data_IF_502237205398
#
_entry.id   IF_502237205398
#
_cell.length_a   1.000
_cell.length_b   1.000
_cell.length_c   1.000
_cell.angle_alpha   90.00
_cell.angle_beta   90.00
_cell.angle_gamma   90.00
#
_symmetry.space_group_name_H-M   'P 1'
#
loop_
_entity.id
_entity.type
_entity.pdbx_description
1 polymer ?
#
# COMPACT_ATOMS: atom_id res chain seq x y z
N UNK A 1 24.42 32.65 -47.83
CA UNK A 1 24.15 31.97 -46.57
C UNK A 1 22.93 33.05 -45.73
N UNK A 2 22.10 32.10 -45.56
CA UNK A 2 20.84 32.66 -44.73
C UNK A 2 20.75 31.21 -43.86
N UNK A 3 20.83 30.70 -42.83
CA UNK A 3 20.33 29.74 -42.03
C UNK A 3 18.72 29.48 -41.52
N UNK A 4 18.69 28.30 -42.10
CA UNK A 4 17.50 27.49 -41.43
C UNK A 4 17.88 27.33 -39.84
N UNK A 5 16.95 27.36 -38.90
CA UNK A 5 17.05 26.32 -37.86
C UNK A 5 15.89 26.16 -37.39
N UNK A 6 15.04 25.47 -38.06
CA UNK A 6 13.54 24.80 -37.54
C UNK A 6 13.73 24.08 -35.99
N UNK A 7 13.40 24.77 -34.43
CA UNK A 7 13.60 24.01 -33.61
C UNK A 7 11.96 23.62 -33.34
N UNK A 8 12.05 22.02 -33.38
CA UNK A 8 11.14 20.95 -32.86
C UNK A 8 11.32 20.75 -31.34
N UNK A 9 10.10 21.09 -30.84
CA UNK A 9 9.78 19.72 -30.16
C UNK A 9 10.88 19.41 -28.73
N UNK A 10 10.48 20.43 -27.60
CA UNK A 10 10.38 19.09 -26.51
C UNK A 10 9.13 19.28 -24.90
N UNK A 11 7.98 19.57 -25.22
CA UNK A 11 7.77 19.13 -24.40
C UNK A 11 8.14 18.57 -22.96
N UNK A 12 8.78 18.43 -22.65
CA UNK A 12 8.92 17.46 -21.27
C UNK A 12 7.57 17.21 -20.51
N UNK A 13 7.68 16.05 -20.10
CA UNK A 13 5.86 15.59 -19.80
C UNK A 13 6.63 16.22 -18.14
N UNK A 14 5.45 16.56 -17.49
CA UNK A 14 4.89 16.48 -15.91
C UNK A 14 5.75 14.92 -15.71
N UNK A 15 6.63 15.28 -14.81
CA UNK A 15 7.62 14.35 -14.05
C UNK A 15 6.90 14.67 -12.89
N UNK A 16 6.12 13.44 -12.29
CA UNK A 16 5.11 12.95 -10.62
C UNK A 16 7.20 13.21 -10.31
N UNK A 17 7.04 14.20 -9.00
CA UNK A 17 7.66 14.37 -8.09
C UNK A 17 7.53 12.85 -7.21
N UNK A 18 7.17 12.08 -7.13
CA UNK A 18 6.71 10.55 -6.02
C UNK A 18 8.49 9.96 -6.08
N UNK A 19 9.12 10.07 -5.32
CA UNK A 19 10.81 9.36 -5.11
C UNK A 19 10.91 8.30 -5.83
N UNK A 20 12.11 7.93 -7.10
CA UNK A 20 11.95 6.70 -7.67
C UNK A 20 12.56 5.84 -6.94
N UNK A 21 12.08 5.21 -6.40
CA UNK A 21 13.38 3.94 -6.02
C UNK A 21 14.10 3.41 -7.16
N UNK A 22 15.62 3.47 -5.82
CA UNK A 22 16.55 2.92 -7.35
C UNK A 22 16.72 1.54 -7.09
N UNK A 23 16.83 0.92 -8.51
CA UNK A 23 17.19 -0.41 -8.57
C UNK A 23 17.48 -1.18 -7.41
N UNK A 24 18.79 -0.58 -7.14
CA UNK A 24 19.03 -0.95 -5.56
C UNK A 24 18.21 -0.88 -4.82
N UNK A 25 17.40 0.40 -4.23
CA UNK A 25 16.29 0.74 -2.99
C UNK A 25 15.17 -0.73 -3.35
N UNK A 26 14.81 -1.33 -4.65
CA UNK A 26 13.89 -2.32 -4.85
C UNK A 26 14.46 -3.53 -5.04
N UNK A 27 15.43 -3.91 -5.11
CA UNK A 27 15.94 -5.19 -4.07
C UNK A 27 16.40 -5.11 -3.16
N UNK A 28 16.32 -4.08 -2.25
CA UNK A 28 16.57 -4.24 -0.86
C UNK A 28 15.32 -4.23 0.01
N UNK A 29 14.37 -2.96 -0.50
CA UNK A 29 13.02 -2.81 0.46
C UNK A 29 12.09 -3.33 -0.56
N UNK A 30 12.10 -3.73 -1.50
CA UNK A 30 10.79 -4.06 -2.63
C UNK A 30 10.34 -2.55 -3.28
N UNK A 31 9.80 -2.63 -3.56
CA UNK A 31 8.61 -2.21 -4.11
C UNK A 31 7.40 -1.17 -3.33
N UNK A 32 7.88 0.36 -3.25
CA UNK A 32 6.99 1.25 -2.25
C UNK A 32 5.82 0.65 -2.24
N UNK A 33 4.89 0.42 -1.55
CA UNK A 33 3.34 0.74 -1.39
C UNK A 33 2.90 1.87 -2.71
N UNK A 34 1.89 1.43 -3.42
CA UNK A 34 1.36 2.30 -4.40
C UNK A 34 -0.22 3.02 -3.03
N UNK A 35 -0.95 4.35 -3.37
CA UNK A 35 -1.86 4.57 -3.05
C UNK A 35 -3.15 3.84 -2.78
N UNK A 36 -3.15 2.79 -3.73
CA UNK A 36 -4.17 1.59 -3.77
C UNK A 36 -3.79 0.87 -2.99
N UNK A 37 -2.02 0.22 -2.48
CA UNK A 37 -2.26 -0.53 -1.27
C UNK A 37 -2.37 -0.36 0.12
N UNK A 38 -2.37 1.59 -0.11
CA UNK A 38 -2.50 1.87 1.13
C UNK A 38 -3.95 2.09 1.73
N UNK A 39 -4.78 2.38 0.45
CA UNK A 39 -6.76 2.02 0.63
C UNK A 39 -6.43 1.18 1.13
N UNK A 40 -6.24 -0.21 0.66
CA UNK A 40 -6.61 -1.85 1.06
C UNK A 40 -6.20 -2.02 2.41
N UNK A 41 -5.02 -1.31 3.09
CA UNK A 41 -4.52 -1.47 4.19
C UNK A 41 -5.71 -0.95 5.15
N UNK A 42 -5.86 0.04 5.07
CA UNK A 42 -6.63 1.15 5.85
C UNK A 42 -7.99 0.70 6.00
N UNK A 43 -8.54 0.10 4.32
CA UNK A 43 -9.67 -0.43 4.74
C UNK A 43 -9.72 -1.95 5.64
N UNK A 44 -8.63 -2.43 5.13
CA UNK A 44 -8.93 -4.08 6.46
C UNK A 44 -8.46 -3.20 7.67
N UNK A 45 -7.84 -2.85 8.18
CA UNK A 45 -7.42 -1.64 9.70
C UNK A 45 -8.66 -1.30 10.14
N UNK A 46 -9.87 -0.72 9.35
CA UNK A 46 -11.17 -0.30 10.08
C UNK A 46 -11.91 -1.63 10.14
N UNK A 47 -11.57 -2.57 9.54
CA UNK A 47 -12.57 -3.71 10.09
C UNK A 47 -11.99 -4.57 10.96
N UNK A 48 -10.99 -4.14 11.48
CA UNK A 48 -10.26 -4.87 12.85
C UNK A 48 -10.29 -4.08 14.13
N UNK A 49 -10.92 -2.61 13.96
CA UNK A 49 -11.13 -1.52 15.21
C UNK A 49 -12.16 -1.94 15.75
N UNK A 50 -12.60 -1.63 17.39
CA UNK A 50 -14.16 -1.80 17.61
C UNK A 50 -14.92 -0.66 16.57
N UNK A 51 -16.22 -1.69 17.29
CA UNK A 51 -17.13 -0.90 16.14
C UNK A 51 -17.39 0.89 16.52
N UNK A 52 -17.44 1.39 15.43
CA UNK A 52 -17.46 2.81 15.80
C UNK A 52 -18.25 3.58 14.26
N UNK A 53 -19.00 4.30 14.89
CA UNK A 53 -19.49 5.01 13.63
C UNK A 53 -18.75 5.87 12.78
N UNK A 54 -17.82 6.02 13.01
CA UNK A 54 -16.58 6.89 12.15
C UNK A 54 -15.20 6.26 12.23
N UNK A 55 -14.35 6.29 11.16
CA UNK A 55 -12.87 6.19 11.41
C UNK A 55 -12.37 7.11 10.56
N UNK A 56 -11.49 8.19 10.87
CA UNK A 56 -10.50 8.75 10.13
C UNK A 56 -9.42 8.60 9.84
N UNK A 57 -8.16 8.71 8.75
CA UNK A 57 -7.03 9.21 8.95
C UNK A 57 -6.19 9.84 8.84
N UNK A 58 -4.98 10.45 8.82
CA UNK A 58 -4.27 11.45 8.43
C UNK A 58 -2.91 11.01 8.59
N UNK A 59 -2.16 11.40 7.40
CA UNK A 59 -0.14 11.52 6.92
C UNK A 59 0.02 12.33 6.99
N UNK A 60 1.47 12.43 6.88
CA UNK A 60 2.12 13.81 6.64
C UNK A 60 2.50 14.24 4.73
N UNK A 61 1.25 13.25 4.20
CA UNK A 61 1.66 13.01 2.43
C UNK A 61 2.19 12.18 2.54
N UNK A 62 2.15 11.22 1.26
CA UNK A 62 2.83 9.98 0.42
C UNK A 62 4.59 9.88 0.53
N UNK A 63 5.27 11.21 0.44
CA UNK A 63 6.69 11.37 -0.25
C UNK A 63 7.27 11.89 1.59
N UNK A 64 6.59 12.44 2.41
CA UNK A 64 7.12 12.26 3.76
C UNK A 64 6.62 10.92 5.14
N UNK A 65 5.35 10.35 4.54
CA UNK A 65 5.17 9.24 5.40
C UNK A 65 5.72 8.12 4.71
N UNK A 66 6.46 7.85 3.62
CA UNK A 66 6.73 6.31 3.03
C UNK A 66 8.53 6.35 3.28
N UNK A 67 8.99 6.12 4.33
CA UNK A 67 10.27 5.71 4.59
C UNK A 67 11.25 4.75 4.12
N UNK A 68 11.91 4.45 3.69
CA UNK A 68 13.04 2.77 3.77
C UNK A 68 13.58 2.51 4.94
N UNK A 69 12.98 1.30 5.74
CA UNK A 69 13.64 0.94 7.10
C UNK A 69 14.43 -0.31 6.92
N UNK A 70 14.95 -0.70 7.92
CA UNK A 70 15.44 -2.33 8.17
C UNK A 70 15.40 -1.94 9.83
N UNK A 71 14.52 -3.25 9.84
CA UNK A 71 14.27 -3.40 11.44
C UNK A 71 15.11 -4.89 11.58
N UNK A 72 15.19 -5.09 13.13
CA UNK A 72 15.32 -6.76 13.63
C UNK A 72 13.64 -8.03 13.47
N UNK A 73 13.94 -8.54 12.57
CA UNK A 73 12.81 -9.52 12.79
C UNK A 73 12.27 -10.16 13.77
N UNK A 74 11.01 -10.65 14.40
CA UNK A 74 10.75 -11.70 15.35
C UNK A 74 11.60 -12.86 15.42
N UNK A 75 12.61 -12.98 14.50
CA UNK A 75 13.34 -14.18 14.22
C UNK A 75 15.09 -13.86 14.56
N UNK A 76 15.04 -12.33 15.44
CA UNK A 76 16.13 -11.48 15.59
C UNK A 76 16.96 -11.17 13.90
N UNK A 77 16.45 -11.54 12.75
CA UNK A 77 16.78 -11.68 11.27
C UNK A 77 16.45 -9.91 10.65
N UNK A 78 17.92 -9.51 10.11
CA UNK A 78 17.29 -8.07 9.46
C UNK A 78 16.20 -8.51 8.37
N UNK A 79 15.25 -7.63 8.77
CA UNK A 79 14.33 -7.03 7.82
C UNK A 79 14.57 -6.10 6.78
N UNK A 80 13.65 -5.45 5.51
CA UNK A 80 13.79 -4.67 5.02
C UNK A 80 12.24 -4.40 4.15
N UNK A 81 11.95 -3.12 4.26
CA UNK A 81 10.69 -2.42 3.59
C UNK A 81 10.41 -1.02 3.71
N UNK A 82 9.43 -0.62 2.98
CA UNK A 82 9.03 1.15 3.41
C UNK A 82 7.76 0.77 3.92
N UNK A 83 8.49 1.34 5.51
CA UNK A 83 7.35 2.28 6.63
C UNK A 83 6.87 2.85 6.27
N UNK A 84 5.34 2.86 6.39
CA UNK A 84 4.30 4.38 6.33
C UNK A 84 3.74 4.43 7.80
N UNK A 85 4.02 5.92 8.18
CA UNK A 85 3.56 6.62 9.25
C UNK A 85 2.58 6.98 8.57
N UNK A 86 1.27 6.76 9.83
CA UNK A 86 0.04 7.98 9.79
C UNK A 86 -0.66 7.49 11.13
N UNK A 87 -1.23 8.57 11.61
CA UNK A 87 -2.22 8.68 12.25
C UNK A 87 -4.09 8.25 12.02
N UNK A 88 -4.27 7.15 13.46
CA UNK A 88 -6.19 6.91 13.17
C UNK A 88 -6.89 7.50 13.88
N UNK A 89 -7.80 7.69 13.87
CA UNK A 89 -8.86 8.30 15.22
C UNK A 89 -9.91 7.12 14.39
N UNK A 90 -10.91 6.84 15.45
CA UNK A 90 -12.16 5.51 15.58
C UNK A 90 -13.39 6.50 16.57
N UNK A 91 -14.40 7.02 16.16
CA UNK A 91 -15.28 7.68 17.28
C UNK A 91 -16.35 7.44 16.50
N UNK A 92 -17.60 7.72 17.85
CA UNK A 92 -18.75 7.54 17.91
C UNK A 92 -19.37 8.77 17.27
N UNK A 93 -19.19 9.98 18.07
CA UNK A 93 -19.45 11.23 17.49
C UNK A 93 -18.71 12.49 17.83
N UNK A 94 -18.67 13.18 16.78
CA UNK A 94 -18.35 14.51 17.17
C UNK A 94 -18.21 15.75 17.79
N UNK A 95 -17.57 15.52 19.41
CA UNK A 95 -17.56 16.42 20.46
C UNK A 95 -16.83 17.40 20.18
N UNK A 96 -16.87 18.58 21.52
CA UNK A 96 -15.87 19.33 21.55
C UNK A 96 -14.19 18.81 22.04
N UNK A 97 -14.66 17.41 22.53
CA UNK A 97 -13.53 16.66 22.56
C UNK A 97 -12.92 16.31 20.93
N UNK A 98 -11.85 16.65 20.46
CA UNK A 98 -11.46 15.62 19.18
C UNK A 98 -10.72 14.60 19.38
N UNK A 99 -11.29 13.73 17.87
CA UNK A 99 -10.81 12.70 18.04
C UNK A 99 -9.81 12.08 18.96
N UNK A 100 -9.42 11.20 19.51
CA UNK A 100 -8.45 10.80 19.85
C UNK A 100 -7.74 9.59 18.63
N UNK A 101 -6.48 10.83 18.41
CA UNK A 101 -5.04 10.03 17.17
C UNK A 101 -4.39 9.17 18.04
N UNK A 102 -4.20 7.77 17.34
CA UNK A 102 -3.52 7.27 17.59
C UNK A 102 -2.40 6.88 16.48
N UNK A 103 -1.13 7.66 16.67
CA UNK A 103 0.05 7.01 15.95
C UNK A 103 0.55 5.68 15.54
N UNK A 104 0.77 5.13 13.99
CA UNK A 104 0.51 3.85 13.62
C UNK A 104 1.37 4.02 12.64
N UNK A 105 2.83 2.79 12.68
CA UNK A 105 3.61 2.47 12.20
C UNK A 105 3.42 0.79 11.22
N UNK A 106 3.24 0.71 9.66
CA UNK A 106 3.28 -0.21 9.23
C UNK A 106 4.38 -0.20 7.95
N UNK A 107 4.87 -1.37 8.53
CA UNK A 107 5.93 -1.43 7.16
C UNK A 107 5.47 -2.43 5.88
N UNK A 108 5.36 -2.08 4.43
CA UNK A 108 5.01 -2.60 3.37
C UNK A 108 6.85 -3.12 2.59
N UNK A 109 6.46 -4.04 2.22
CA UNK A 109 7.86 -4.95 1.02
C UNK A 109 6.79 -5.63 -0.53
N UNK A 110 6.74 -4.82 -1.24
CA UNK A 110 5.97 -5.17 -2.84
C UNK A 110 4.89 -5.01 -2.44
N UNK A 111 4.49 -3.53 -1.97
CA UNK A 111 2.69 -3.29 -1.97
C UNK A 111 2.31 -4.02 -1.09
N UNK A 112 3.17 -4.84 -0.09
CA UNK A 112 2.46 -5.64 1.28
C UNK A 112 2.48 -5.36 2.15
N UNK A 113 1.47 -5.28 3.09
CA UNK A 113 1.74 -4.97 4.39
C UNK A 113 2.64 -6.46 4.94
N UNK A 114 3.77 -6.08 5.67
CA UNK A 114 4.33 -7.28 6.24
C UNK A 114 4.19 -7.40 8.15
N UNK A 115 3.91 -6.15 8.88
CA UNK A 115 3.54 -6.11 9.91
C UNK A 115 3.96 -4.51 10.33
N UNK A 116 3.96 -4.26 11.70
CA UNK A 116 3.69 -3.00 11.73
C UNK A 116 4.29 -3.01 13.64
N UNK A 117 4.95 -1.57 14.07
CA UNK A 117 5.72 -1.76 15.05
C UNK A 117 3.98 -1.49 16.45
N UNK A 118 4.77 -1.88 17.30
CA UNK A 118 4.02 -1.78 19.15
C UNK A 118 4.38 -0.75 19.31
N UNK A 119 3.72 0.12 20.60
CA UNK A 119 4.27 1.16 20.92
C UNK A 119 5.52 1.19 21.97
N UNK A 120 5.77 0.48 22.17
CA UNK A 120 7.66 -0.04 22.51
C UNK A 120 8.67 -0.21 21.43
N UNK A 121 8.07 -0.12 19.74
CA UNK A 121 9.00 0.05 18.64
C UNK A 121 9.42 -1.48 17.91
N UNK A 122 8.69 -2.49 18.84
CA UNK A 122 8.78 -3.91 18.28
C UNK A 122 8.30 -3.86 17.06
N UNK A 123 8.98 -4.52 16.45
CA UNK A 123 8.16 -5.52 14.83
C UNK A 123 7.52 -5.98 15.73
N UNK A 124 6.44 -6.40 14.97
CA UNK A 124 5.30 -7.80 14.81
C UNK A 124 4.80 -7.34 13.39
N UNK A 125 4.61 -9.06 13.33
CA UNK A 125 4.55 -9.56 11.65
C UNK A 125 3.09 -9.41 11.88
N UNK A 126 2.40 -8.55 10.73
CA UNK A 126 1.10 -9.09 10.72
C UNK A 126 0.86 -10.26 9.94
N UNK A 127 -0.08 -10.93 11.45
CA UNK A 127 -0.45 -12.64 10.68
C UNK A 127 -1.27 -12.70 9.79
N UNK A 128 -1.04 -12.78 8.81
CA UNK A 128 -1.68 -13.26 7.29
C UNK A 128 -3.18 -11.96 7.05
N UNK A 129 -2.28 -11.37 6.70
CA UNK A 129 -2.87 -10.46 5.85
C UNK A 129 -3.95 -11.21 4.64
N UNK A 130 -5.27 -11.52 4.43
CA UNK A 130 -5.30 -12.66 3.13
C UNK A 130 -4.71 -11.27 1.94
N UNK A 131 -3.93 -11.82 1.27
CA UNK A 131 -3.99 -11.30 -0.22
C UNK A 131 -5.31 -10.76 -0.45
N UNK A 132 -5.65 -9.86 -1.19
CA UNK A 132 -6.57 -9.99 -2.21
C UNK A 132 -6.03 -11.04 -2.92
N UNK A 133 -7.07 -11.70 -3.05
CA UNK A 133 -7.24 -13.05 -3.73
C UNK A 133 -7.21 -12.32 -5.68
N UNK A 134 -5.48 -13.07 -5.51
CA UNK A 134 -5.92 -12.63 -7.44
C UNK A 134 -7.48 -12.86 -8.11
N UNK A 135 -8.02 -11.92 -8.62
CA UNK A 135 -9.50 -12.51 -9.48
C UNK A 135 -9.38 -14.06 -9.77
N UNK A 136 -9.75 -15.08 -9.56
CA UNK A 136 -10.04 -16.34 -9.59
C UNK A 136 -10.27 -16.29 -11.36
N UNK A 137 -9.32 -16.91 -11.98
CA UNK A 137 -9.67 -17.41 -13.43
C UNK A 137 -11.06 -17.71 -13.68
N UNK A 138 -11.41 -16.85 -14.70
CA UNK A 138 -12.95 -16.89 -15.20
C UNK A 138 -12.94 -19.03 -15.39
N UNK A 139 -14.39 -18.79 -14.84
CA UNK A 139 -14.80 -20.89 -15.68
C UNK A 139 -14.40 -20.50 -16.36
N UNK A 140 -13.95 -21.36 -16.93
CA UNK A 140 -13.30 -22.20 -18.93
C UNK A 140 -14.88 -22.48 -19.35
N UNK A 141 -14.91 -21.84 -20.37
CA UNK A 141 -16.77 -22.19 -21.08
C UNK A 141 -16.83 -23.52 -20.96
N UNK A 142 -17.97 -23.75 -20.56
CA UNK A 142 -18.59 -25.12 -20.59
C UNK A 142 -18.26 -26.23 -22.26
N UNK A 143 -18.15 -27.34 -22.32
CA UNK A 143 -17.77 -27.98 -23.20
C UNK A 143 -19.22 -27.82 -24.00
N UNK A 144 -19.73 -27.13 -25.29
CA UNK A 144 -20.72 -27.96 -26.00
C UNK A 144 -21.38 -29.00 -26.12
N UNK A 145 -22.74 -29.12 -25.46
CA UNK A 145 -23.55 -30.26 -25.80
C UNK A 145 -23.62 -30.88 -27.19
N UNK A 146 -23.01 -32.28 -27.19
CA UNK A 146 -23.13 -32.91 -28.58
C UNK A 146 -24.61 -33.03 -29.07
N UNK A 147 -25.03 -33.12 -30.18
CA UNK A 147 -26.51 -33.32 -30.58
C UNK A 147 -26.72 -35.02 -30.70
N UNK A 148 -27.82 -35.42 -29.74
CA UNK A 148 -28.13 -36.89 -29.66
C UNK A 148 -28.43 -37.09 -31.19
N UNK A 149 -27.61 -38.07 -31.78
CA UNK A 149 -28.53 -38.87 -32.56
C UNK A 149 -29.47 -39.57 -32.44
N UNK A 150 -30.29 -39.89 -33.44
CA UNK A 150 -31.33 -40.31 -33.48
C UNK A 150 -31.11 -41.64 -33.70
N UNK A 151 -31.59 -42.83 -33.19
CA UNK A 151 -32.12 -44.16 -33.41
C UNK A 151 -32.62 -44.50 -34.79
#
# INVERSE_FOLDING_TARGET
MKRLFLVLSTCVLAGCAGTVATKNDLAKYGTPPSDEDLYQYMSTLRDSMPPTRYVSYRDKGYAESVKKTTFAGEDGKPLSGWEYDFDVAAYDQLGPDQPQWTARRVVFFNGRAIGGFDANGKFMRASAQPSAAAPAPAPAPAPAASPARPR
#
